data_IF_942764871857
#
_entry.id   IF_942764871857
#
_cell.length_a   1.000
_cell.length_b   1.000
_cell.length_c   1.000
_cell.angle_alpha   90.00
_cell.angle_beta   90.00
_cell.angle_gamma   90.00
#
_symmetry.space_group_name_H-M   'P 1'
#
loop_
_entity.id
_entity.type
_entity.pdbx_description
1 polymer ?
#
# COMPACT_ATOMS: atom_id res chain seq x y z
N UNK A 1 9.56 -18.29 -6.30
CA UNK A 1 9.79 -17.07 -4.62
C UNK A 1 8.91 -17.58 -4.03
N UNK A 2 9.55 -17.65 -2.62
CA UNK A 2 8.70 -18.18 -1.32
C UNK A 2 7.83 -16.85 -1.06
N UNK A 3 6.89 -16.48 -0.86
CA UNK A 3 5.72 -15.88 -0.21
C UNK A 3 6.42 -14.96 1.15
N UNK A 4 6.70 -13.71 0.68
CA UNK A 4 7.21 -12.95 2.00
C UNK A 4 5.99 -12.26 2.86
N UNK A 5 5.96 -12.75 3.95
CA UNK A 5 5.05 -12.31 5.08
C UNK A 5 5.67 -11.24 6.64
N UNK A 6 5.23 -10.93 6.65
CA UNK A 6 5.46 -9.80 7.65
C UNK A 6 4.73 -10.30 9.12
N UNK A 7 5.19 -10.67 9.80
CA UNK A 7 4.90 -11.46 11.36
C UNK A 7 4.60 -10.14 12.69
N UNK A 8 3.48 -9.87 12.78
CA UNK A 8 2.98 -9.11 13.69
C UNK A 8 2.86 -9.95 15.25
N UNK A 9 3.70 -10.34 16.19
CA UNK A 9 3.09 -11.48 17.26
C UNK A 9 2.61 -10.47 17.95
N UNK A 10 2.25 -11.05 18.94
CA UNK A 10 1.21 -10.37 20.57
C UNK A 10 2.76 -9.50 21.24
N UNK A 11 2.36 -8.54 22.09
CA UNK A 11 2.84 -7.53 22.79
C UNK A 11 2.94 -8.23 23.94
N UNK A 12 1.83 -9.21 24.63
CA UNK A 12 1.82 -9.68 25.80
C UNK A 12 2.68 -10.97 26.17
N UNK A 13 3.79 -10.61 27.64
CA UNK A 13 4.46 -11.67 27.89
C UNK A 13 4.18 -11.82 29.53
N UNK A 14 3.10 -11.50 29.71
CA UNK A 14 2.55 -11.79 31.21
C UNK A 14 2.03 -13.32 31.65
N UNK A 15 1.59 -13.80 29.73
CA UNK A 15 0.86 -15.07 30.09
C UNK A 15 1.43 -15.99 29.06
N UNK A 16 1.60 -17.22 28.97
CA UNK A 16 2.37 -18.68 28.29
C UNK A 16 1.94 -18.26 27.20
N UNK A 17 0.75 -17.76 26.97
CA UNK A 17 -0.04 -17.54 24.78
C UNK A 17 0.57 -16.14 24.60
N UNK A 18 1.02 -15.87 25.25
CA UNK A 18 1.86 -14.53 24.72
C UNK A 18 2.99 -14.76 24.11
N UNK A 19 4.08 -15.89 25.04
CA UNK A 19 5.14 -16.40 25.10
C UNK A 19 5.14 -17.24 23.84
N UNK A 20 3.74 -17.54 23.50
CA UNK A 20 3.55 -18.93 22.39
C UNK A 20 3.06 -18.21 21.23
N UNK A 21 2.79 -17.05 21.16
CA UNK A 21 2.45 -16.45 19.94
C UNK A 21 4.30 -16.07 19.43
N UNK A 22 4.77 -15.44 20.30
CA UNK A 22 6.25 -15.12 19.45
C UNK A 22 6.85 -15.94 19.28
N UNK A 23 6.90 -17.14 20.37
CA UNK A 23 7.60 -18.89 19.32
C UNK A 23 6.98 -19.06 18.24
N UNK A 24 5.67 -19.35 17.91
CA UNK A 24 5.54 -19.15 16.65
C UNK A 24 6.15 -18.30 15.74
N UNK A 25 5.94 -16.81 15.95
CA UNK A 25 6.10 -15.87 15.13
C UNK A 25 8.01 -16.26 14.73
N UNK A 26 8.81 -16.58 15.45
CA UNK A 26 9.97 -17.04 15.47
C UNK A 26 10.20 -18.22 14.40
N UNK A 27 9.27 -18.95 14.56
CA UNK A 27 9.37 -20.19 13.42
C UNK A 27 8.82 -20.35 12.53
N UNK A 28 7.71 -19.20 12.07
CA UNK A 28 7.76 -18.66 10.70
C UNK A 28 8.66 -18.12 10.22
N UNK A 29 9.12 -16.60 10.54
CA UNK A 29 9.95 -15.98 10.04
C UNK A 29 11.43 -17.24 9.86
N UNK A 30 11.70 -17.92 10.78
CA UNK A 30 13.06 -19.25 10.19
C UNK A 30 12.68 -19.63 9.33
N UNK A 31 11.48 -20.48 9.01
CA UNK A 31 10.89 -21.15 8.08
C UNK A 31 10.48 -20.72 7.03
N UNK A 32 10.36 -19.36 6.30
CA UNK A 32 10.07 -19.17 5.76
C UNK A 32 10.74 -17.36 4.84
N UNK A 33 11.44 -17.13 6.16
CA UNK A 33 12.18 -16.07 5.66
C UNK A 33 11.84 -14.47 5.73
N UNK A 34 10.96 -14.78 6.45
CA UNK A 34 9.44 -13.63 7.01
C UNK A 34 10.33 -12.75 7.97
N UNK A 35 9.93 -11.48 8.09
CA UNK A 35 10.41 -10.43 8.91
C UNK A 35 9.00 -10.29 9.88
N UNK A 36 9.80 -10.12 11.16
CA UNK A 36 9.06 -10.05 12.28
C UNK A 36 8.95 -8.42 12.47
N UNK A 37 7.72 -7.83 13.14
CA UNK A 37 7.61 -6.18 13.25
C UNK A 37 7.66 -6.91 15.36
N UNK A 38 8.36 -5.66 15.19
CA UNK A 38 8.57 -6.10 17.30
C UNK A 38 7.22 -4.90 17.86
N UNK A 39 6.50 -5.51 18.33
CA UNK A 39 5.00 -4.81 18.63
C UNK A 39 5.36 -2.96 19.66
N UNK A 40 6.52 -3.26 20.36
CA UNK A 40 6.85 -2.35 21.07
C UNK A 40 7.72 -0.94 20.53
N UNK A 41 8.02 -1.37 19.19
CA UNK A 41 9.35 -0.49 18.61
C UNK A 41 7.83 -0.09 17.17
N UNK A 42 6.86 -0.63 17.05
CA UNK A 42 6.26 0.06 16.09
C UNK A 42 5.31 1.13 15.93
N UNK A 43 4.91 1.12 17.77
CA UNK A 43 4.53 2.22 18.47
C UNK A 43 4.73 3.02 18.43
N UNK A 44 6.35 2.97 18.26
CA UNK A 44 7.13 4.58 18.59
C UNK A 44 7.89 4.86 17.77
N UNK A 45 8.06 4.27 16.57
CA UNK A 45 8.37 3.85 15.55
C UNK A 45 8.19 3.41 14.22
N UNK A 46 6.95 3.52 13.60
CA UNK A 46 6.42 2.82 12.64
C UNK A 46 6.94 2.91 11.39
N UNK A 47 7.33 4.33 11.11
CA UNK A 47 8.69 4.07 9.63
C UNK A 47 9.41 3.32 9.71
N UNK A 48 10.16 2.54 10.44
CA UNK A 48 11.02 1.34 10.27
C UNK A 48 10.77 0.07 9.47
N UNK A 49 9.26 0.12 9.74
CA UNK A 49 8.52 -1.34 9.10
C UNK A 49 7.71 -1.48 7.83
N UNK A 50 7.67 0.49 7.18
CA UNK A 50 7.08 0.80 6.28
C UNK A 50 7.18 -0.23 4.88
N UNK A 51 8.73 -0.51 4.62
CA UNK A 51 9.21 -0.94 3.82
C UNK A 51 8.66 -2.72 3.57
N UNK A 52 9.06 -3.44 4.58
CA UNK A 52 8.42 -4.67 5.13
C UNK A 52 6.70 -4.65 5.32
N UNK A 53 5.83 -3.87 5.64
CA UNK A 53 4.43 -3.52 5.46
C UNK A 53 4.23 -3.63 3.97
N UNK A 54 5.01 -3.41 3.16
CA UNK A 54 4.57 -3.22 1.82
C UNK A 54 5.02 -4.18 0.88
N UNK A 55 6.09 -4.43 1.37
CA UNK A 55 6.57 -5.91 0.13
C UNK A 55 5.37 -7.29 0.74
N UNK A 56 5.63 -7.14 2.02
CA UNK A 56 4.96 -8.21 2.79
C UNK A 56 3.74 -8.69 3.15
N UNK A 57 2.78 -10.07 3.35
CA UNK A 57 1.43 -9.94 3.74
C UNK A 57 1.42 -10.25 4.96
N UNK A 58 1.01 -9.18 5.81
CA UNK A 58 1.14 -9.20 7.22
C UNK A 58 -0.03 -10.33 7.91
N UNK A 59 1.09 -11.08 8.58
CA UNK A 59 0.68 -11.99 9.40
C UNK A 59 0.22 -11.66 10.77
N UNK A 60 -0.53 -11.52 11.55
CA UNK A 60 -0.90 -11.33 12.63
C UNK A 60 -1.12 -12.42 13.94
N UNK A 61 -0.39 -12.44 15.20
CA UNK A 61 -0.72 -13.64 16.17
C UNK A 61 -0.89 -13.08 17.28
N UNK A 62 -2.10 -13.15 17.84
CA UNK A 62 -2.53 -12.80 18.91
C UNK A 62 -2.49 -13.63 19.95
N UNK A 63 -1.52 -13.45 21.06
CA UNK A 63 -1.68 -14.69 22.25
C UNK A 63 -2.82 -15.09 22.98
N UNK A 64 -3.71 -14.04 23.48
CA UNK A 64 -5.25 -13.75 23.58
C UNK A 64 -6.39 -13.06 23.71
N UNK A 65 -7.92 -13.36 24.22
CA UNK A 65 -8.62 -12.47 23.91
C UNK A 65 -8.35 -11.17 24.06
N UNK A 66 -7.65 -10.45 24.77
CA UNK A 66 -7.20 -9.03 24.55
C UNK A 66 -6.67 -8.41 23.28
N UNK A 67 -5.89 -9.46 22.27
CA UNK A 67 -5.96 -9.09 20.80
C UNK A 67 -5.09 -8.07 20.59
N UNK A 68 -4.28 -7.67 21.36
CA UNK A 68 -3.23 -6.47 21.59
C UNK A 68 -2.83 -6.72 19.89
N UNK A 69 -2.18 -7.47 19.15
CA UNK A 69 -1.54 -7.52 17.89
C UNK A 69 -2.59 -7.09 16.91
N UNK A 70 -3.30 -7.74 16.53
CA UNK A 70 -4.53 -6.70 16.15
C UNK A 70 -5.19 -5.74 16.19
N UNK A 71 -5.48 -5.63 17.65
CA UNK A 71 -5.33 -3.86 17.96
C UNK A 71 -4.33 -2.59 17.47
N UNK A 72 -2.98 -3.16 17.58
CA UNK A 72 -2.12 -2.22 16.86
C UNK A 72 -2.24 -2.00 15.50
N UNK A 73 -2.44 -3.43 14.43
CA UNK A 73 -2.70 -3.19 13.32
C UNK A 73 -3.68 -2.14 12.89
N UNK A 74 -4.94 -2.83 13.83
CA UNK A 74 -6.49 -1.76 13.41
C UNK A 74 -5.81 -0.29 13.46
N UNK A 75 -5.70 0.05 15.07
CA UNK A 75 -4.95 1.50 15.68
C UNK A 75 -4.16 2.30 14.41
N UNK A 76 -3.98 1.42 13.37
CA UNK A 76 -2.32 1.96 11.90
C UNK A 76 -2.82 1.45 10.91
N UNK A 77 -4.50 0.94 10.93
CA UNK A 77 -4.81 1.08 9.63
C UNK A 77 -4.36 0.13 8.69
N UNK A 78 -3.72 -1.35 9.17
CA UNK A 78 -2.70 -2.36 8.23
C UNK A 78 -4.01 -3.17 8.08
N UNK A 79 -3.73 -3.72 7.10
CA UNK A 79 -4.40 -4.82 6.09
C UNK A 79 -3.80 -6.43 6.46
N UNK A 80 -5.03 -6.73 7.53
CA UNK A 80 -4.27 -8.08 8.09
C UNK A 80 -4.50 -9.43 7.32
N UNK A 81 -3.73 -9.70 6.24
CA UNK A 81 -3.75 -10.58 5.46
C UNK A 81 -4.56 -12.27 6.40
N UNK A 82 -3.75 -12.54 7.24
CA UNK A 82 -4.19 -13.73 8.28
C UNK A 82 -3.84 -13.20 9.71
N UNK A 83 -4.98 -13.83 10.55
CA UNK A 83 -4.88 -13.73 11.88
C UNK A 83 -4.80 -15.18 12.33
N UNK A 84 -4.00 -15.15 13.28
CA UNK A 84 -3.59 -16.67 14.17
C UNK A 84 -3.97 -15.73 15.55
N UNK A 85 -5.09 -17.15 16.70
CA UNK A 85 -5.04 -16.52 17.86
C UNK A 85 -4.36 -17.78 18.72
N UNK A 86 -3.79 -17.95 19.25
CA UNK A 86 -2.64 -18.69 19.89
C UNK A 86 -3.60 -19.60 21.31
N UNK A 87 -4.99 -19.06 22.24
CA UNK A 87 -5.65 -19.60 22.91
C UNK A 87 -6.57 -20.08 21.62
N UNK A 88 -7.30 -19.80 20.57
CA UNK A 88 -8.05 -20.77 19.90
C UNK A 88 -7.20 -21.67 19.36
N UNK A 89 -6.24 -21.73 18.90
CA UNK A 89 -5.07 -23.03 18.47
C UNK A 89 -5.03 -23.70 19.83
N UNK A 90 -4.64 -23.36 20.81
CA UNK A 90 -4.45 -24.38 22.15
C UNK A 90 -5.92 -25.45 22.17
N UNK A 91 -6.89 -24.53 22.14
CA UNK A 91 -8.41 -25.71 22.14
C UNK A 91 -8.67 -26.88 21.22
N UNK A 92 -8.14 -26.23 19.70
CA UNK A 92 -8.06 -27.42 19.05
C UNK A 92 -7.38 -28.38 18.82
N UNK A 93 -6.33 -27.83 19.73
CA UNK A 93 -5.06 -29.14 20.36
C UNK A 93 -5.16 -29.60 21.47
N UNK A 94 -6.26 -29.54 22.42
CA UNK A 94 -6.46 -29.78 23.86
C UNK A 94 -5.10 -29.22 24.61
N UNK A 95 -4.22 -27.93 24.32
CA UNK A 95 -3.46 -27.74 25.00
C UNK A 95 -3.65 -26.71 25.89
N UNK A 96 -3.71 -26.23 27.41
CA UNK A 96 -4.01 -25.49 27.92
C UNK A 96 -2.52 -24.73 28.63
N UNK A 97 -2.72 -23.50 27.96
CA UNK A 97 -1.45 -22.29 28.44
C UNK A 97 -1.79 -22.19 29.83
N UNK A 98 -0.45 -22.00 30.76
CA UNK A 98 -0.52 -21.19 31.87
C UNK A 98 -1.10 -20.34 32.01
N UNK A 99 -1.71 -19.57 33.27
CA UNK A 99 -1.39 -18.21 33.90
C UNK A 99 -0.52 -17.44 33.42
N UNK A 100 1.13 -17.50 33.72
CA UNK A 100 2.34 -17.04 34.00
C UNK A 100 2.85 -17.40 32.11
N UNK A 101 4.02 -16.08 32.25
CA UNK A 101 4.94 -15.84 31.33
C UNK A 101 5.76 -17.43 30.85
N UNK A 102 5.67 -18.37 31.73
CA UNK A 102 6.64 -19.50 31.32
C UNK A 102 6.04 -20.56 30.48
N UNK A 103 7.10 -21.15 29.81
CA UNK A 103 6.93 -21.45 28.64
C UNK A 103 7.08 -23.12 29.17
N UNK A 104 5.83 -23.66 29.32
CA UNK A 104 5.52 -24.96 29.79
C UNK A 104 5.99 -26.41 29.23
N UNK A 105 6.13 -27.59 29.64
CA UNK A 105 6.35 -28.91 29.22
C UNK A 105 5.40 -28.79 27.73
N UNK A 106 5.95 -29.27 27.01
CA UNK A 106 4.61 -29.65 25.62
C UNK A 106 4.25 -28.05 24.61
N UNK A 107 4.95 -26.65 25.00
CA UNK A 107 5.02 -25.52 24.07
C UNK A 107 5.79 -26.10 22.54
N UNK A 108 6.99 -26.48 22.80
CA UNK A 108 7.80 -26.31 21.42
C UNK A 108 6.82 -27.59 20.79
N UNK A 109 6.37 -28.52 21.21
CA UNK A 109 5.38 -29.72 19.88
C UNK A 109 4.16 -28.67 19.81
N UNK A 110 3.41 -27.95 20.81
CA UNK A 110 2.32 -27.42 20.21
C UNK A 110 2.70 -26.32 19.62
N UNK A 111 3.58 -25.32 19.34
CA UNK A 111 4.06 -24.33 18.36
C UNK A 111 4.73 -25.35 17.10
N UNK A 112 5.21 -26.58 17.14
CA UNK A 112 5.13 -27.30 15.84
C UNK A 112 3.65 -27.68 15.12
N UNK A 113 2.94 -28.00 15.58
CA UNK A 113 1.92 -28.67 15.22
C UNK A 113 0.60 -27.43 14.76
N UNK A 114 0.91 -25.86 15.59
CA UNK A 114 0.39 -24.76 15.03
C UNK A 114 0.90 -24.57 13.89
N UNK A 115 2.68 -24.57 14.01
CA UNK A 115 2.85 -24.31 12.33
C UNK A 115 3.14 -25.06 11.22
N UNK A 116 2.55 -26.40 11.42
CA UNK A 116 1.88 -27.40 10.42
C UNK A 116 0.66 -27.06 10.03
N UNK A 117 -0.29 -26.51 10.75
CA UNK A 117 -1.33 -26.86 10.07
C UNK A 117 -1.63 -25.28 9.38
N UNK A 118 -1.02 -24.66 9.55
CA UNK A 118 -0.80 -23.10 8.82
C UNK A 118 0.11 -23.19 7.87
N UNK A 119 1.08 -23.83 7.66
CA UNK A 119 1.71 -23.93 6.26
C UNK A 119 0.99 -24.35 5.45
N UNK A 120 0.25 -25.37 4.63
CA UNK A 120 -0.79 -25.03 3.98
C UNK A 120 -1.68 -23.72 3.60
N UNK A 121 -2.56 -23.53 4.91
CA UNK A 121 -3.24 -22.58 4.62
C UNK A 121 -2.34 -21.15 4.20
N UNK A 122 -1.53 -20.85 4.41
CA UNK A 122 -0.66 -19.77 4.11
C UNK A 122 -0.36 -19.81 2.56
N UNK A 123 0.07 -21.23 2.30
CA UNK A 123 0.75 -21.50 0.59
C UNK A 123 -0.86 -21.59 -0.53
N UNK A 124 -1.98 -21.91 -0.02
CA UNK A 124 -3.47 -22.10 -0.79
C UNK A 124 -3.71 -20.80 -1.41
N UNK A 125 -3.00 -19.47 -1.41
CA UNK A 125 -3.38 -18.34 -1.85
C UNK A 125 -2.27 -17.80 -2.60
N UNK A 126 -1.08 -18.80 -3.26
CA UNK A 126 -0.16 -18.59 -4.08
C UNK A 126 -0.65 -18.55 -5.65
N UNK A 127 -1.78 -19.71 -5.78
CA UNK A 127 -2.11 -19.77 -7.24
C UNK A 127 -3.39 -19.61 -7.47
N UNK A 128 -4.09 -18.38 -6.27
CA UNK A 128 -5.64 -17.89 -6.70
C UNK A 128 -5.87 -16.04 -6.24
N UNK A 129 -4.71 -15.39 -6.54
CA UNK A 129 -5.37 -13.79 -6.08
C UNK A 129 -5.83 -13.39 -7.59
N UNK A 130 -6.80 -13.11 -7.61
CA UNK A 130 -7.80 -12.41 -9.17
C UNK A 130 -6.89 -10.64 -8.27
N UNK A 131 -6.79 -9.94 -9.41
CA UNK A 131 -6.38 -8.41 -9.54
C UNK A 131 -7.25 -7.18 -9.24
N UNK A 132 -7.58 -7.16 -7.66
CA UNK A 132 -8.40 -6.32 -6.90
C UNK A 132 -8.50 -5.49 -5.74
N UNK A 133 -7.19 -7.11 -5.24
CA UNK A 133 -7.36 -6.35 -3.48
C UNK A 133 -5.93 -5.70 -3.23
N UNK A 134 -5.68 -4.79 -4.14
CA UNK A 134 -4.82 -3.92 -3.46
C UNK A 134 -4.61 -2.04 -3.18
N UNK A 135 -5.55 -2.59 -1.83
CA UNK A 135 -5.25 -2.15 -0.54
C UNK A 135 -4.17 -1.70 0.32
N UNK A 136 -2.82 -1.86 -0.20
CA UNK A 136 -1.65 -1.87 0.59
C UNK A 136 -0.86 -2.66 0.31
N UNK A 137 -0.46 -2.56 -1.40
CA UNK A 137 0.51 -1.93 -2.36
C UNK A 137 1.16 -0.62 -2.37
N UNK A 138 -0.09 0.67 -2.27
CA UNK A 138 0.42 1.62 -2.85
C UNK A 138 0.10 2.20 -1.41
N UNK A 139 1.48 3.12 -1.00
CA UNK A 139 1.06 4.02 0.17
C UNK A 139 0.61 5.25 -0.21
N UNK A 140 0.09 5.69 0.92
CA UNK A 140 0.59 7.74 0.69
C UNK A 140 1.05 8.45 0.47
N UNK A 141 1.32 9.51 0.54
CA UNK A 141 2.40 10.67 0.43
C UNK A 141 2.70 10.64 1.95
N UNK A 142 4.28 10.40 2.39
CA UNK A 142 4.58 10.65 3.67
C UNK A 142 5.09 12.26 4.23
N UNK A 143 4.86 12.46 3.19
CA UNK A 143 5.32 14.07 3.22
C UNK A 143 5.06 15.02 1.55
N UNK A 144 4.61 16.02 1.81
CA UNK A 144 4.43 17.06 0.53
C UNK A 144 5.51 18.06 0.97
N UNK A 145 6.15 18.26 -0.54
CA UNK A 145 6.65 19.82 -0.35
C UNK A 145 4.72 20.53 -0.88
N UNK A 146 4.67 21.48 -0.47
CA UNK A 146 4.01 22.58 -0.59
C UNK A 146 4.03 24.13 -1.00
N UNK A 147 3.75 24.53 -2.35
CA UNK A 147 3.61 25.77 -2.80
C UNK A 147 2.30 26.81 -2.94
N UNK A 148 2.89 27.82 -2.29
CA UNK A 148 1.58 28.56 -2.24
C UNK A 148 1.56 29.79 -3.44
N UNK A 149 0.57 30.10 -3.96
CA UNK A 149 0.46 31.11 -5.25
C UNK A 149 -0.93 31.59 -5.08
N UNK A 150 -1.00 33.05 -4.43
CA UNK A 150 -1.91 33.96 -4.27
C UNK A 150 -3.04 32.85 -3.68
N UNK A 151 -4.79 32.25 -3.93
CA UNK A 151 -5.50 31.60 -3.09
C UNK A 151 -4.71 29.97 -3.50
N UNK A 152 -4.45 29.83 -4.48
CA UNK A 152 -4.17 28.54 -4.24
C UNK A 152 -2.90 27.69 -3.47
N UNK A 153 -2.73 26.36 -3.09
CA UNK A 153 -1.99 25.60 -2.71
C UNK A 153 -2.03 24.41 -3.42
N UNK A 154 -0.77 24.19 -4.10
CA UNK A 154 -0.58 23.25 -4.41
C UNK A 154 0.77 22.72 -3.52
N UNK A 155 0.66 20.67 -3.76
CA UNK A 155 1.06 19.96 -3.06
C UNK A 155 1.57 18.77 -4.28
N UNK A 156 2.74 18.51 -3.89
CA UNK A 156 3.49 17.27 -4.78
C UNK A 156 4.41 16.77 -3.42
N UNK A 157 4.08 14.98 -3.63
CA UNK A 157 4.66 14.17 -3.12
C UNK A 157 6.81 14.44 -3.27
N UNK A 158 7.23 14.20 -2.07
CA UNK A 158 8.54 14.60 -2.42
C UNK A 158 9.25 13.07 -2.83
N UNK A 159 8.57 12.08 -2.48
CA UNK A 159 8.87 10.69 -2.33
C UNK A 159 7.89 9.55 -2.74
N UNK A 160 8.31 8.73 -3.43
CA UNK A 160 7.45 7.38 -4.39
C UNK A 160 6.52 7.56 -5.53
N UNK A 161 6.76 8.59 -5.90
CA UNK A 161 6.64 9.62 -7.19
C UNK A 161 6.96 10.14 -8.26
N UNK A 162 6.64 9.55 -9.57
CA UNK A 162 7.38 10.47 -10.89
C UNK A 162 6.37 10.84 -11.58
N UNK A 163 6.48 12.00 -12.16
CA UNK A 163 5.74 12.91 -12.69
C UNK A 163 6.61 13.49 -13.90
N UNK A 164 5.28 12.98 -15.27
CA UNK A 164 5.42 13.72 -16.35
C UNK A 164 5.65 15.16 -16.98
N UNK A 165 5.47 15.73 -17.92
CA UNK A 165 5.12 16.85 -18.47
C UNK A 165 3.89 17.44 -18.58
N UNK A 166 3.21 16.77 -18.75
CA UNK A 166 1.82 16.59 -18.85
C UNK A 166 1.09 16.59 -17.59
N UNK A 167 1.65 16.84 -16.73
CA UNK A 167 1.51 16.96 -15.22
C UNK A 167 0.51 15.43 -14.42
N UNK A 168 0.84 14.32 -15.50
CA UNK A 168 0.30 12.89 -14.81
C UNK A 168 1.60 12.08 -14.04
N UNK A 169 1.12 11.36 -12.90
CA UNK A 169 2.18 10.72 -11.98
C UNK A 169 1.94 9.48 -12.09
N UNK A 170 3.09 8.65 -11.88
CA UNK A 170 2.96 7.63 -11.70
C UNK A 170 3.77 7.08 -10.01
N UNK A 171 3.23 6.15 -9.11
CA UNK A 171 4.28 5.36 -8.18
C UNK A 171 4.21 4.14 -8.26
N UNK A 172 5.16 3.75 -8.55
CA UNK A 172 5.62 2.40 -8.97
C UNK A 172 6.00 1.63 -7.17
N UNK A 173 5.98 0.72 -7.59
CA UNK A 173 6.09 -0.66 -6.64
C UNK A 173 6.33 -1.92 -7.18
N UNK A 174 7.66 -2.40 -7.39
CA UNK A 174 7.66 -3.83 -8.31
C UNK A 174 7.61 -3.68 -9.38
N UNK A 175 7.23 -4.80 -9.96
CA UNK A 175 6.58 -4.15 -11.31
C UNK A 175 5.38 -3.80 -11.82
N UNK A 176 4.45 -2.75 -10.45
CA UNK A 176 3.20 -1.97 -10.49
C UNK A 176 3.69 -0.64 -10.80
N UNK A 177 2.63 -0.32 -11.71
CA UNK A 177 2.59 1.20 -11.51
C UNK A 177 1.30 1.78 -11.12
N UNK A 178 0.94 2.31 -9.86
CA UNK A 178 -0.42 3.25 -10.09
C UNK A 178 -0.38 4.95 -10.78
N UNK A 179 -1.40 5.22 -11.40
CA UNK A 179 -1.52 6.48 -12.28
C UNK A 179 -2.44 7.19 -11.74
N UNK A 180 -2.44 8.42 -12.34
CA UNK A 180 -2.93 9.70 -11.64
C UNK A 180 -2.69 11.13 -12.19
N UNK A 181 -3.75 11.92 -11.98
CA UNK A 181 -2.62 13.16 -12.24
C UNK A 181 -2.64 14.06 -10.82
N UNK A 182 -1.26 14.79 -10.76
CA UNK A 182 -1.44 15.82 -10.41
C UNK A 182 -2.45 16.99 -9.69
N UNK A 183 -1.65 17.49 -8.32
CA UNK A 183 -2.73 18.57 -7.84
C UNK A 183 -2.50 19.43 -8.39
N UNK A 184 -1.84 19.62 -9.46
CA UNK A 184 -1.61 20.70 -10.59
C UNK A 184 -3.00 20.95 -11.11
N UNK A 185 -2.42 19.74 -11.85
CA UNK A 185 -3.52 19.23 -13.14
C UNK A 185 -5.21 19.66 -12.91
N UNK A 186 -5.46 19.15 -11.57
CA UNK A 186 -6.79 18.98 -10.72
C UNK A 186 -7.40 20.33 -10.84
N UNK A 187 -6.63 21.31 -10.06
CA UNK A 187 -6.65 22.55 -9.78
C UNK A 187 -7.26 23.57 -11.45
N UNK A 188 -6.17 23.04 -12.27
CA UNK A 188 -6.14 23.74 -13.18
C UNK A 188 -7.69 23.17 -14.49
N UNK A 189 -7.89 21.85 -13.95
CA UNK A 189 -9.71 21.55 -14.45
C UNK A 189 -10.31 21.88 -14.15
N UNK A 190 -10.37 22.53 -12.66
CA UNK A 190 -11.58 22.49 -11.83
C UNK A 190 -11.80 21.59 -11.64
N UNK A 191 -13.53 21.85 -11.44
CA UNK A 191 -14.33 20.76 -10.82
C UNK A 191 -14.83 19.80 -12.01
N UNK A 192 -14.28 18.35 -11.57
CA UNK A 192 -14.11 17.29 -12.66
C UNK A 192 -15.53 16.33 -12.20
N UNK A 193 -15.83 16.06 -13.02
CA UNK A 193 -17.42 15.47 -13.31
C UNK A 193 -17.62 14.38 -13.47
N UNK A 194 -16.37 14.17 -14.56
CA UNK A 194 -16.61 12.26 -15.60
C UNK A 194 -15.07 12.23 -15.35
N UNK A 195 -15.09 10.53 -15.47
CA UNK A 195 -13.77 10.22 -15.74
C UNK A 195 -14.00 8.96 -16.28
N UNK A 196 -13.47 8.46 -17.44
CA UNK A 196 -13.31 7.38 -18.60
C UNK A 196 -11.47 6.85 -18.34
N UNK A 197 -11.79 5.86 -17.65
CA UNK A 197 -10.35 5.49 -17.58
C UNK A 197 -10.14 4.35 -18.32
N UNK A 198 -9.10 3.89 -18.78
CA UNK A 198 -8.83 2.31 -19.76
C UNK A 198 -9.47 1.06 -18.94
N UNK A 199 -9.78 0.57 -20.50
CA UNK A 199 -10.47 -0.78 -19.88
C UNK A 199 -9.43 -1.35 -19.45
N UNK A 200 -9.59 -2.66 -18.41
CA UNK A 200 -8.41 -3.44 -17.99
C UNK A 200 -8.03 -4.64 -18.99
N UNK A 201 -6.53 -4.29 -19.42
CA UNK A 201 -5.78 -5.30 -19.73
C UNK A 201 -5.65 -5.07 -21.20
N UNK A 202 -5.77 -3.31 -21.54
CA UNK A 202 -5.30 -2.77 -22.64
C UNK A 202 -3.54 -2.31 -22.29
N UNK A 203 -3.26 -2.58 -23.62
CA UNK A 203 -1.83 -2.14 -23.49
C UNK A 203 -1.16 -0.35 -23.52
N UNK A 204 -1.00 -0.15 -23.01
CA UNK A 204 -0.32 1.72 -23.55
C UNK A 204 0.70 1.97 -23.31
N UNK A 205 1.13 2.79 -24.14
CA UNK A 205 2.52 3.29 -24.47
C UNK A 205 3.10 4.33 -23.46
N UNK A 206 3.94 4.65 -23.01
CA UNK A 206 4.40 6.33 -22.39
C UNK A 206 3.86 7.50 -23.24
N UNK A 207 3.11 8.24 -23.06
CA UNK A 207 2.56 9.37 -23.75
C UNK A 207 1.00 9.01 -24.83
N UNK A 208 1.34 7.74 -24.54
CA UNK A 208 0.14 7.46 -25.12
C UNK A 208 -1.38 7.36 -24.60
N UNK A 209 -2.64 7.58 -25.32
CA UNK A 209 -3.69 7.69 -24.52
C UNK A 209 -4.33 6.98 -23.54
N UNK A 210 -4.86 6.71 -22.57
CA UNK A 210 -4.80 6.18 -21.57
C UNK A 210 -6.93 6.42 -20.95
N UNK A 211 -7.12 7.34 -21.37
CA UNK A 211 -8.57 7.91 -21.04
C UNK A 211 -9.11 9.00 -21.44
N UNK A 212 -9.69 9.47 -20.78
CA UNK A 212 -10.34 11.07 -20.28
C UNK A 212 -10.76 11.48 -19.19
N UNK A 213 -10.78 13.01 -18.96
CA UNK A 213 -11.63 13.99 -17.59
C UNK A 213 -12.09 14.94 -18.62
N UNK A 214 -13.41 14.73 -17.71
CA UNK A 214 -14.19 15.82 -18.05
C UNK A 214 -14.25 16.60 -16.98
N UNK A 215 -14.38 18.05 -17.28
CA UNK A 215 -14.40 19.25 -15.78
C UNK A 215 -15.69 20.27 -16.31
N UNK A 216 -15.97 20.93 -15.53
CA UNK A 216 -16.34 22.04 -15.95
C UNK A 216 -16.08 23.57 -17.22
N UNK A 217 -14.64 22.95 -16.93
CA UNK A 217 -14.41 23.67 -18.26
C UNK A 217 -13.38 23.45 -19.55
N UNK A 218 -13.50 21.97 -19.38
CA UNK A 218 -13.02 21.17 -20.51
C UNK A 218 -12.73 19.94 -20.53
N UNK A 219 -12.73 18.89 -21.67
CA UNK A 219 -12.33 17.64 -21.73
C UNK A 219 -10.97 17.30 -22.15
N UNK A 220 -10.80 16.64 -20.92
CA UNK A 220 -8.89 16.32 -21.21
C UNK A 220 -8.82 14.76 -21.41
N UNK A 221 -7.36 14.78 -22.45
CA UNK A 221 -6.77 13.60 -22.50
C UNK A 221 -6.04 13.26 -21.61
N UNK A 222 -5.79 12.22 -21.25
CA UNK A 222 -5.08 11.40 -20.11
C UNK A 222 -4.23 10.73 -20.93
N UNK A 223 -3.07 11.69 -20.72
CA UNK A 223 -1.61 10.61 -21.38
C UNK A 223 -1.05 9.72 -20.13
N UNK A 224 -0.74 8.56 -20.64
CA UNK A 224 0.05 7.60 -19.54
C UNK A 224 1.58 7.70 -19.54
N UNK A 225 1.87 7.84 -18.04
CA UNK A 225 3.17 8.37 -17.45
C UNK A 225 4.54 7.38 -17.98
N UNK A 226 3.82 6.06 -18.24
CA UNK A 226 4.71 5.11 -18.09
C UNK A 226 4.19 4.16 -19.22
N UNK A 227 4.81 2.97 -19.68
CA UNK A 227 4.88 1.74 -20.61
C UNK A 227 4.05 0.65 -19.66
N UNK A 228 3.28 0.05 -19.86
CA UNK A 228 2.38 -0.99 -19.21
C UNK A 228 1.46 -1.93 -20.05
N UNK A 229 1.04 -2.46 -19.10
CA UNK A 229 -0.95 -3.03 -18.92
C UNK A 229 -1.47 -2.70 -18.19
N UNK A 230 -2.87 -2.26 -18.35
CA UNK A 230 -3.58 -1.84 -17.76
C UNK A 230 -3.80 -3.44 -16.64
N UNK A 231 -4.10 -3.32 -15.16
CA UNK A 231 -4.71 -4.56 -14.40
C UNK A 231 -5.27 -4.25 -13.55
N UNK A 232 -5.68 -3.14 -13.70
CA UNK A 232 -7.10 -2.53 -12.51
C UNK A 232 -7.19 -0.90 -12.64
N UNK A 233 -8.50 -0.88 -12.64
CA UNK A 233 -9.37 0.96 -12.46
C UNK A 233 -9.20 1.23 -11.47
N UNK A 234 -9.59 2.46 -10.84
CA UNK A 234 -10.32 2.83 -9.82
C UNK A 234 -11.61 2.64 -9.90
N UNK A 235 -13.05 2.00 -9.36
CA UNK A 235 -14.19 1.87 -9.86
C UNK A 235 -14.58 3.56 -8.93
N UNK A 236 -14.10 3.45 -7.49
CA UNK A 236 -14.33 4.44 -6.96
C UNK A 236 -14.42 6.15 -7.24
N UNK A 237 -13.82 6.28 -8.40
CA UNK A 237 -13.77 7.70 -9.44
C UNK A 237 -14.70 8.13 -10.14
N UNK A 238 -15.53 6.67 -10.39
CA UNK A 238 -16.86 6.32 -11.14
C UNK A 238 -17.98 7.28 -10.91
N UNK A 239 -17.96 6.94 -9.18
CA UNK A 239 -18.96 7.07 -8.65
C UNK A 239 -19.06 8.50 -8.32
N UNK A 240 -17.81 8.79 -7.80
CA UNK A 240 -17.51 9.82 -6.90
C UNK A 240 -16.26 10.44 -7.79
N UNK A 241 -16.14 11.38 -9.27
CA UNK A 241 -15.12 11.84 -9.79
C UNK A 241 -14.42 12.86 -8.60
N UNK A 242 -15.02 13.43 -7.84
CA UNK A 242 -14.24 14.37 -7.29
C UNK A 242 -13.40 13.98 -6.31
N UNK A 243 -13.25 12.78 -6.21
CA UNK A 243 -11.97 12.00 -5.75
C UNK A 243 -10.40 13.03 -5.85
N UNK A 244 -10.76 12.60 -7.57
CA UNK A 244 -9.27 13.35 -8.20
C UNK A 244 -9.32 14.56 -7.77
N UNK A 245 -9.81 15.66 -7.41
CA UNK A 245 -9.65 16.88 -6.76
C UNK A 245 -9.21 16.55 -5.41
N UNK A 246 -9.70 16.23 -4.26
CA UNK A 246 -10.07 15.66 -2.85
C UNK A 246 -8.82 15.33 -3.01
N UNK A 247 -8.10 14.39 -3.17
CA UNK A 247 -7.10 13.31 -2.93
C UNK A 247 -6.20 12.60 -4.01
N UNK A 248 -5.77 13.29 -4.94
CA UNK A 248 -4.89 13.32 -6.10
C UNK A 248 -4.19 11.85 -6.35
N UNK A 249 -3.58 11.91 -5.22
CA UNK A 249 -2.22 11.03 -4.86
C UNK A 249 -2.53 9.77 -4.50
N UNK A 250 -3.86 9.68 -3.64
CA UNK A 250 -4.22 8.62 -2.72
C UNK A 250 -5.78 7.69 -2.96
N UNK A 251 -6.86 8.62 -2.99
CA UNK A 251 -7.79 8.33 -3.46
C UNK A 251 -8.26 8.50 -5.06
N UNK A 252 -7.56 9.08 -5.61
CA UNK A 252 -7.74 9.65 -6.88
C UNK A 252 -7.35 9.48 -7.96
N UNK A 253 -6.36 8.11 -7.83
CA UNK A 253 -5.82 7.23 -9.00
C UNK A 253 -6.74 6.85 -10.00
N UNK A 254 -6.24 6.74 -11.29
CA UNK A 254 -6.89 5.65 -12.44
C UNK A 254 -6.87 4.80 -12.72
N UNK A 255 -5.61 4.05 -12.67
CA UNK A 255 -5.47 2.92 -13.30
C UNK A 255 -4.23 2.48 -12.37
N UNK A 256 -4.11 0.91 -12.53
CA UNK A 256 -3.44 0.43 -12.23
C UNK A 256 -2.69 -0.22 -13.51
N UNK A 257 -1.26 -0.50 -13.34
CA UNK A 257 -0.47 -0.85 -14.82
C UNK A 257 0.75 -2.15 -14.30
N UNK A 258 0.46 -3.15 -14.77
CA UNK A 258 1.70 -4.17 -14.60
C UNK A 258 2.40 -3.20 -15.72
N UNK A 259 4.32 -2.47 -15.43
CA UNK A 259 5.08 -1.87 -15.65
C UNK A 259 6.06 -3.19 -16.55
N UNK A 260 6.04 -2.63 -18.17
CA UNK A 260 6.54 -3.22 -18.94
C UNK A 260 8.21 -2.50 -19.82
N UNK A 261 8.25 -1.15 -19.69
CA UNK A 261 9.68 -0.75 -19.60
C UNK A 261 9.93 0.52 -19.19
N UNK A 262 9.68 0.34 -17.41
CA UNK A 262 9.79 1.58 -16.49
C UNK A 262 11.25 2.27 -16.99
N UNK A 263 12.13 1.38 -16.81
CA UNK A 263 13.44 1.66 -17.10
C UNK A 263 13.57 2.78 -18.48
N UNK A 264 13.39 2.82 -19.22
CA UNK A 264 13.74 3.26 -20.49
C UNK A 264 12.53 4.87 -20.05
N UNK A 265 11.15 4.62 -19.51
CA UNK A 265 10.14 5.57 -19.45
C UNK A 265 10.52 6.75 -18.27
N UNK A 266 11.76 5.84 -17.69
CA UNK A 266 12.06 7.20 -16.27
C UNK A 266 13.38 8.26 -16.72
N UNK A 267 13.41 7.80 -18.09
CA UNK A 267 14.51 9.02 -18.90
C UNK A 267 13.45 10.42 -18.75
N UNK A 268 12.19 10.31 -18.99
CA UNK A 268 11.56 11.39 -19.42
C UNK A 268 10.23 12.36 -18.16
N UNK A 269 10.59 11.32 -16.87
CA UNK A 269 9.89 11.57 -15.43
C UNK A 269 10.87 12.17 -14.58
N UNK A 270 10.29 13.07 -13.80
CA UNK A 270 10.66 13.84 -13.18
C UNK A 270 10.10 13.63 -11.74
N UNK A 271 11.49 13.03 -10.59
CA UNK A 271 11.04 13.04 -8.79
C UNK A 271 10.31 14.00 -8.35
N UNK A 272 9.29 14.20 -7.57
CA UNK A 272 8.77 14.64 -6.46
C UNK A 272 9.55 16.43 -6.05
N UNK A 273 10.89 16.08 -6.11
CA UNK A 273 11.56 17.08 -6.07
C UNK A 273 11.59 18.62 -7.05
N UNK A 274 12.05 17.73 -8.05
CA UNK A 274 12.69 18.40 -9.72
C UNK A 274 10.95 18.63 -10.36
N UNK A 275 9.76 18.10 -10.07
CA UNK A 275 8.71 18.37 -10.28
C UNK A 275 7.89 19.64 -9.73
N UNK A 276 8.07 19.72 -8.38
CA UNK A 276 7.95 20.67 -7.54
C UNK A 276 8.83 22.28 -8.26
N UNK A 277 10.06 22.35 -8.35
CA UNK A 277 10.59 22.88 -9.43
C UNK A 277 9.75 23.68 -10.49
N UNK A 278 9.76 22.73 -11.71
CA UNK A 278 8.93 22.54 -12.66
C UNK A 278 7.43 23.56 -12.57
N UNK A 279 6.92 23.06 -11.23
CA UNK A 279 5.40 23.66 -10.84
C UNK A 279 5.51 25.13 -10.68
N UNK A 280 6.58 25.30 -10.02
CA UNK A 280 6.34 26.72 -9.39
C UNK A 280 6.63 28.08 -10.72
N UNK A 281 7.03 27.53 -11.33
CA UNK A 281 7.43 28.01 -13.03
C UNK A 281 6.43 28.06 -13.89
N UNK A 282 5.95 26.75 -13.85
CA UNK A 282 4.22 26.94 -14.54
C UNK A 282 3.23 28.06 -13.69
N UNK A 283 3.41 27.81 -12.20
CA UNK A 283 2.11 28.90 -11.69
C UNK A 283 2.84 30.10 -11.92
N UNK A 284 3.81 30.63 -11.86
CA UNK A 284 4.58 31.80 -12.02
C UNK A 284 4.10 32.67 -13.81
N UNK A 285 3.81 31.17 -14.16
CA UNK A 285 3.89 31.80 -15.94
C UNK A 285 2.14 31.59 -15.85
N UNK A 286 1.77 31.06 -15.33
CA UNK A 286 0.02 31.06 -15.66
C UNK A 286 -0.74 32.28 -15.29
N UNK A 287 0.11 33.34 -14.22
CA UNK A 287 -0.43 34.78 -14.18
C UNK A 287 0.38 35.88 -14.97
N UNK A 288 1.00 35.71 -15.53
CA UNK A 288 1.40 36.24 -16.66
C UNK A 288 0.50 36.54 -17.73
N UNK A 289 0.00 35.30 -18.16
CA UNK A 289 -1.03 35.79 -19.50
C UNK A 289 -2.79 36.23 -18.97
N UNK A 290 -2.59 36.17 -17.75
CA UNK A 290 -4.13 36.90 -17.57
C UNK A 290 -3.97 38.86 -17.24
#
# INVERSE_FOLDING_TARGET
>A
MTAKYVILPCNGLDKEAGCLARELALKMAAATGSEIICPVLYQTAPSRYASLLREGSLVVIDGCATRCASRIAANNNLKIYRKITMTEEAKKRDYNPGPDWRVGAGAAAFVEDVWRSWQPVLREQEAGRAPGENAGLFAGPLEYAIHRHDKFIFRVPLEGFYFNENDCWVQVEGNRGRVGISDYLQQNLSDITFVTPPDPGTEVEQFGEMGTIESAKAVYELVSPVTGRVVAVNEAILEAPELINENPYEKGWIAELELTNFEADREFLLDGRRYMEVLKEKVADFNAGK
#
